data_IF_593343392404
#
_entry.id   IF_593343392404
#
_cell.length_a   1.000
_cell.length_b   1.000
_cell.length_c   1.000
_cell.angle_alpha   90.00
_cell.angle_beta   90.00
_cell.angle_gamma   90.00
#
_symmetry.space_group_name_H-M   'P 1'
#
loop_
_entity.id
_entity.type
_entity.pdbx_description
1 polymer ?
#
# COMPACT_ATOMS: atom_id res chain seq x y z
N UNK A 1 11.63 29.05 -9.55
CA UNK A 1 11.27 28.41 -10.95
C UNK A 1 9.94 28.62 -11.09
N UNK A 2 9.96 29.03 -12.55
CA UNK A 2 8.09 28.72 -12.86
C UNK A 2 7.93 27.39 -13.25
N UNK A 3 6.38 27.05 -13.46
CA UNK A 3 6.04 25.89 -13.63
C UNK A 3 6.54 25.75 -15.06
N UNK A 4 6.82 26.34 -15.91
CA UNK A 4 6.99 26.12 -16.96
C UNK A 4 8.91 25.76 -17.28
N UNK A 5 9.62 26.87 -16.18
CA UNK A 5 10.94 26.08 -16.09
C UNK A 5 11.48 24.91 -15.62
N UNK A 6 10.54 24.56 -14.89
CA UNK A 6 10.11 22.95 -14.30
C UNK A 6 9.90 21.76 -15.13
N UNK A 7 9.07 22.42 -15.53
CA UNK A 7 8.86 21.25 -16.94
C UNK A 7 9.89 20.86 -18.07
N UNK A 8 9.87 22.23 -18.63
CA UNK A 8 11.39 22.25 -19.50
C UNK A 8 12.59 21.43 -18.72
N UNK A 9 12.89 21.74 -17.45
CA UNK A 9 13.89 20.95 -17.11
C UNK A 9 13.66 19.59 -17.15
N UNK A 10 12.65 18.77 -16.35
CA UNK A 10 11.62 17.55 -16.42
C UNK A 10 12.14 16.64 -17.97
N UNK A 11 11.90 17.53 -18.88
CA UNK A 11 12.17 16.92 -20.14
C UNK A 11 13.68 16.92 -20.75
N UNK A 12 14.34 18.34 -21.02
CA UNK A 12 15.56 18.23 -21.26
C UNK A 12 16.59 17.93 -20.68
N UNK A 13 16.59 17.56 -19.29
CA UNK A 13 17.57 17.54 -18.39
C UNK A 13 17.23 16.60 -17.24
N UNK A 14 16.53 15.38 -18.10
CA UNK A 14 15.93 14.41 -17.11
C UNK A 14 16.56 13.64 -15.71
N UNK A 15 17.94 13.10 -16.72
CA UNK A 15 18.72 12.44 -15.35
C UNK A 15 19.07 13.61 -14.30
N UNK A 16 19.60 15.11 -14.46
CA UNK A 16 19.89 15.87 -13.60
C UNK A 16 18.67 16.28 -13.07
N UNK A 17 17.64 16.60 -13.50
CA UNK A 17 16.51 17.06 -12.74
C UNK A 17 15.76 15.99 -12.07
N UNK A 18 15.44 14.46 -12.42
CA UNK A 18 15.43 13.36 -11.18
C UNK A 18 16.14 13.12 -10.30
N UNK A 19 17.74 13.85 -10.47
CA UNK A 19 18.86 13.40 -9.22
C UNK A 19 18.64 14.31 -8.23
N UNK A 20 17.96 15.23 -8.77
CA UNK A 20 17.47 16.84 -7.76
C UNK A 20 16.39 16.40 -7.11
N UNK A 21 15.31 15.53 -7.68
CA UNK A 21 14.31 15.21 -6.87
C UNK A 21 14.42 13.69 -6.12
N UNK A 22 15.20 13.12 -6.50
CA UNK A 22 15.83 12.22 -5.43
C UNK A 22 16.29 11.96 -4.22
N UNK A 23 16.60 13.62 -3.97
CA UNK A 23 17.13 13.76 -2.99
C UNK A 23 16.15 14.09 -1.46
N UNK A 24 14.49 14.08 -2.15
CA UNK A 24 13.83 14.12 -0.97
C UNK A 24 13.74 12.77 -0.36
N UNK A 25 14.26 11.75 -0.96
CA UNK A 25 13.73 10.45 -0.41
C UNK A 25 15.01 9.81 0.11
N UNK A 26 15.02 9.04 1.25
CA UNK A 26 16.04 8.60 2.17
C UNK A 26 16.31 7.54 1.54
N UNK A 27 17.79 7.27 1.19
CA UNK A 27 18.44 5.87 1.02
C UNK A 27 19.59 5.51 1.42
N UNK A 28 19.51 4.29 1.67
CA UNK A 28 20.05 3.52 2.82
C UNK A 28 21.51 3.35 2.01
N UNK A 29 21.66 3.17 0.48
CA UNK A 29 22.42 3.12 -0.35
C UNK A 29 22.23 4.05 -1.47
N UNK A 30 22.97 4.90 -1.94
CA UNK A 30 23.25 6.12 -2.78
C UNK A 30 22.59 5.15 -4.32
N UNK A 31 21.86 6.06 -4.95
CA UNK A 31 22.15 5.33 -6.45
C UNK A 31 23.49 5.80 -7.10
N UNK A 32 24.33 4.97 -7.91
CA UNK A 32 25.18 5.40 -9.34
C UNK A 32 24.44 5.61 -10.33
N UNK A 33 23.68 5.55 -10.79
CA UNK A 33 23.04 6.15 -12.19
C UNK A 33 21.28 6.46 -12.28
N UNK A 34 21.15 7.43 -12.62
CA UNK A 34 19.66 7.99 -12.36
C UNK A 34 19.11 7.47 -13.47
N UNK A 35 19.45 7.38 -14.71
CA UNK A 35 18.88 6.55 -15.82
C UNK A 35 19.55 5.56 -16.34
N UNK A 36 19.17 4.49 -16.31
CA UNK A 36 19.30 3.52 -17.76
C UNK A 36 18.49 3.68 -18.67
N UNK A 37 18.63 3.97 -20.00
CA UNK A 37 17.84 3.94 -20.86
C UNK A 37 18.37 3.08 -22.06
N UNK A 38 18.98 1.93 -22.28
CA UNK A 38 19.85 0.78 -22.56
C UNK A 38 19.31 -0.27 -23.32
N UNK A 39 17.23 -0.48 -22.26
CA UNK A 39 16.79 -1.50 -22.90
C UNK A 39 15.36 -1.12 -22.91
N UNK A 40 14.76 -0.03 -23.87
CA UNK A 40 13.42 0.60 -24.03
C UNK A 40 12.60 -0.59 -24.37
N UNK A 41 10.96 -0.79 -23.71
CA UNK A 41 10.49 0.59 -22.97
C UNK A 41 10.78 0.32 -21.22
N UNK A 42 12.12 -0.88 -21.04
CA UNK A 42 12.58 -1.31 -19.67
C UNK A 42 13.53 -0.04 -19.53
N UNK A 43 13.58 1.03 -19.96
CA UNK A 43 13.77 2.22 -18.82
C UNK A 43 13.94 1.81 -16.92
N UNK A 44 15.46 1.67 -16.52
CA UNK A 44 15.34 1.64 -15.08
C UNK A 44 15.67 3.24 -14.77
N UNK A 45 15.26 3.59 -13.27
CA UNK A 45 15.93 4.51 -12.46
C UNK A 45 16.54 4.25 -11.17
N UNK A 46 17.37 5.38 -10.92
CA UNK A 46 17.87 5.23 -9.56
C UNK A 46 18.70 3.70 -9.39
N UNK A 47 19.59 3.30 -10.42
CA UNK A 47 20.31 1.82 -10.37
C UNK A 47 20.88 1.85 -8.87
N UNK A 48 21.46 0.59 -8.89
CA UNK A 48 21.80 0.23 -7.69
C UNK A 48 21.39 0.79 -6.20
N UNK A 49 20.40 2.18 -6.08
CA UNK A 49 20.16 2.35 -4.74
C UNK A 49 18.68 1.74 -4.30
N UNK A 50 19.40 1.75 -2.76
CA UNK A 50 18.83 0.91 -1.83
C UNK A 50 17.67 2.21 -1.11
N UNK A 51 16.57 1.70 -1.11
CA UNK A 51 15.10 2.16 -0.07
C UNK A 51 14.24 1.38 0.19
N UNK A 52 12.99 1.98 0.54
CA UNK A 52 11.98 1.70 1.08
C UNK A 52 11.02 2.64 1.28
N UNK A 53 9.49 1.99 0.91
CA UNK A 53 8.73 3.05 1.32
C UNK A 53 8.33 3.09 2.40
N UNK A 54 8.25 2.08 2.92
CA UNK A 54 7.56 2.35 4.55
C UNK A 54 8.80 2.86 5.44
N UNK A 55 9.84 3.14 5.17
CA UNK A 55 10.82 4.01 5.92
C UNK A 55 11.09 5.51 5.47
N UNK A 56 10.29 5.88 4.65
CA UNK A 56 10.47 7.06 3.97
C UNK A 56 8.72 7.47 4.46
N UNK A 57 7.57 6.67 4.42
CA UNK A 57 6.18 7.37 5.25
C UNK A 57 6.55 7.50 6.32
N UNK A 58 7.37 6.46 7.21
CA UNK A 58 6.76 6.49 9.06
C UNK A 58 8.50 6.56 9.54
N UNK A 59 9.42 5.56 9.33
CA UNK A 59 10.43 5.42 10.61
C UNK A 59 11.71 6.91 10.20
N UNK A 60 12.08 7.75 9.00
CA UNK A 60 12.44 8.59 9.32
C UNK A 60 11.56 9.86 9.85
N UNK A 61 10.36 9.58 10.00
CA UNK A 61 9.95 10.94 10.76
C UNK A 61 9.50 10.63 12.41
N UNK A 62 10.02 9.57 12.82
CA UNK A 62 10.13 9.01 14.49
C UNK A 62 11.09 9.95 14.96
N UNK A 63 12.21 10.42 14.58
CA UNK A 63 13.14 11.58 15.37
C UNK A 63 12.42 12.68 15.18
N UNK A 64 11.44 13.22 14.11
CA UNK A 64 11.12 15.19 13.77
C UNK A 64 9.86 15.02 14.71
N UNK A 65 8.98 13.78 14.38
CA UNK A 65 7.61 15.04 14.96
C UNK A 65 6.51 13.21 15.32
N UNK A 66 7.71 12.58 16.17
CA UNK A 66 7.02 11.02 16.87
C UNK A 66 5.36 11.23 17.25
N UNK A 67 5.32 12.97 17.47
CA UNK A 67 3.48 12.63 18.47
C UNK A 67 2.74 13.27 17.05
N UNK A 68 3.39 13.98 15.57
CA UNK A 68 2.25 14.22 15.08
C UNK A 68 1.17 13.36 14.60
N UNK A 69 0.37 14.19 13.79
CA UNK A 69 -1.27 12.48 13.42
C UNK A 69 -0.80 12.25 11.72
N UNK A 70 -0.37 10.81 11.95
CA UNK A 70 0.33 10.40 10.78
C UNK A 70 -1.34 9.50 10.15
N UNK A 71 -1.85 9.04 10.41
CA UNK A 71 -3.25 8.50 10.08
C UNK A 71 -4.54 8.85 11.06
N UNK A 72 -5.28 9.61 9.89
CA UNK A 72 -7.18 9.30 10.82
C UNK A 72 -7.38 8.77 9.96
N UNK A 73 -8.25 7.88 10.79
CA UNK A 73 -9.37 7.12 10.11
C UNK A 73 -10.96 7.07 10.29
N UNK A 74 -12.10 8.09 9.63
CA UNK A 74 -12.99 8.42 10.15
C UNK A 74 -13.75 7.20 8.82
N UNK A 75 -14.58 6.38 9.71
CA UNK A 75 -15.83 5.47 9.34
C UNK A 75 -17.09 5.70 9.36
N UNK A 76 -17.63 5.87 8.06
CA UNK A 76 -19.11 6.71 8.43
C UNK A 76 -19.63 5.55 8.43
N UNK A 77 -19.74 3.97 8.58
CA UNK A 77 -20.46 2.98 8.56
C UNK A 77 -20.15 2.47 9.86
N UNK A 78 -19.56 2.84 10.45
CA UNK A 78 -19.46 2.24 12.76
C UNK A 78 -19.42 3.95 13.25
N UNK A 79 -19.71 5.08 12.73
CA UNK A 79 -19.49 6.28 13.26
C UNK A 79 -18.10 5.92 14.11
N UNK A 80 -17.00 5.33 13.83
CA UNK A 80 -15.85 5.39 14.43
C UNK A 80 -14.73 6.91 13.68
N UNK A 81 -14.43 7.21 14.39
CA UNK A 81 -12.66 7.52 14.58
C UNK A 81 -11.56 7.10 15.24
N UNK A 82 -10.58 6.92 14.10
CA UNK A 82 -9.30 6.45 14.88
C UNK A 82 -8.25 7.12 14.57
N UNK A 83 -7.32 7.79 15.67
CA UNK A 83 -5.72 8.92 14.88
C UNK A 83 -5.05 7.93 15.71
N UNK A 84 -4.03 8.15 14.84
CA UNK A 84 -3.01 7.39 15.16
C UNK A 84 -1.49 8.44 15.25
N UNK A 85 -0.65 8.76 15.92
CA UNK A 85 0.64 9.17 15.58
C UNK A 85 1.58 8.19 14.62
N UNK A 86 3.22 9.22 13.92
CA UNK A 86 3.67 8.59 13.66
C UNK A 86 4.29 7.17 14.37
N UNK A 87 4.42 7.67 15.67
CA UNK A 87 4.71 6.04 16.94
C UNK A 87 4.04 5.57 17.18
N UNK A 88 2.90 5.89 16.87
CA UNK A 88 1.67 4.65 16.86
C UNK A 88 1.35 3.83 15.92
N UNK A 89 1.22 4.63 14.52
CA UNK A 89 1.16 4.09 13.23
C UNK A 89 2.54 3.04 13.00
N UNK A 90 3.77 3.11 13.27
CA UNK A 90 5.24 2.50 13.40
C UNK A 90 4.97 1.28 14.25
N UNK A 91 4.44 1.77 15.43
CA UNK A 91 4.21 0.34 16.20
C UNK A 91 3.14 -0.54 15.39
N UNK A 92 2.24 -0.36 15.18
CA UNK A 92 1.12 -0.73 13.87
C UNK A 92 1.69 -1.58 13.18
N UNK A 93 2.26 -1.01 12.33
CA UNK A 93 2.75 -1.79 11.17
C UNK A 93 3.97 -2.31 11.79
N UNK A 94 5.01 -2.51 12.47
CA UNK A 94 5.55 -3.47 13.35
C UNK A 94 4.55 -4.80 14.07
N UNK A 95 3.93 -4.63 14.14
CA UNK A 95 3.10 -5.73 14.72
C UNK A 95 2.16 -6.47 13.25
N UNK A 96 1.60 -5.58 12.52
CA UNK A 96 1.69 -6.16 11.39
C UNK A 96 2.31 -6.92 10.17
N UNK A 97 3.32 -6.58 10.73
CA UNK A 97 4.70 -6.70 9.35
C UNK A 97 5.22 -8.11 10.18
N UNK A 98 5.12 -8.32 11.49
CA UNK A 98 5.84 -9.13 12.32
C UNK A 98 4.89 -10.51 12.08
N UNK A 99 3.29 -10.18 12.06
CA UNK A 99 2.40 -10.84 12.34
C UNK A 99 2.16 -11.64 10.74
N UNK A 100 2.64 -11.13 9.58
CA UNK A 100 2.71 -11.19 8.22
C UNK A 100 4.00 -12.63 7.84
N UNK A 101 5.21 -11.66 8.50
CA UNK A 101 6.31 -12.74 8.51
C UNK A 101 6.13 -13.96 9.26
N UNK A 102 5.93 -14.28 10.43
CA UNK A 102 6.06 -15.18 10.98
C UNK A 102 5.46 -15.96 11.53
N UNK A 103 3.83 -15.52 11.68
CA UNK A 103 2.96 -16.30 11.53
C UNK A 103 1.82 -16.67 10.29
N UNK A 104 2.27 -15.55 9.34
CA UNK A 104 1.41 -16.01 7.68
C UNK A 104 2.69 -16.59 6.64
N UNK A 105 3.88 -16.33 6.94
CA UNK A 105 4.88 -16.76 6.41
C UNK A 105 5.39 -15.68 4.86
N UNK A 106 4.65 -14.61 5.00
CA UNK A 106 4.99 -13.81 3.72
C UNK A 106 6.15 -13.74 3.92
N UNK A 107 7.20 -13.23 2.68
CA UNK A 107 8.32 -13.36 2.35
C UNK A 107 8.42 -11.94 1.63
N UNK A 108 9.87 -11.59 1.46
CA UNK A 108 10.39 -10.49 0.29
C UNK A 108 9.79 -11.36 -1.01
N UNK A 109 9.31 -10.47 -1.95
CA UNK A 109 8.50 -10.65 -3.26
C UNK A 109 7.18 -11.74 -3.28
N UNK A 110 6.69 -11.88 -2.37
CA UNK A 110 5.33 -12.56 -1.78
C UNK A 110 3.91 -11.61 -1.98
N UNK A 111 3.06 -11.78 -3.41
CA UNK A 111 2.04 -11.00 -3.32
C UNK A 111 1.20 -10.98 -2.40
N UNK A 112 0.62 -10.69 -1.63
CA UNK A 112 -0.62 -9.90 -1.07
C UNK A 112 -1.50 -9.04 -1.36
N UNK A 113 -2.76 -9.77 -1.78
CA UNK A 113 -3.80 -9.38 -2.50
C UNK A 113 -4.48 -8.46 -1.34
N UNK A 114 -5.06 -7.59 -1.66
CA UNK A 114 -5.74 -6.80 -0.39
C UNK A 114 -7.19 -6.23 -1.01
N UNK A 115 -7.85 -6.94 -0.55
CA UNK A 115 -9.29 -6.62 -0.78
C UNK A 115 -10.21 -5.96 0.38
N UNK A 116 -9.97 -5.24 0.52
CA UNK A 116 -10.65 -3.86 1.84
C UNK A 116 -11.29 -3.09 1.35
N UNK A 117 -12.28 -2.13 2.74
CA UNK A 117 -12.93 -0.95 2.58
C UNK A 117 -11.89 -0.68 2.43
N UNK A 118 -12.28 0.94 2.99
CA UNK A 118 -11.46 1.66 3.17
C UNK A 118 -11.10 2.28 4.98
N UNK A 119 -10.34 1.27 5.31
CA UNK A 119 -9.82 1.34 6.86
C UNK A 119 -8.55 1.23 7.34
N UNK A 120 -8.06 1.93 8.48
CA UNK A 120 -7.02 1.62 8.73
C UNK A 120 -5.76 0.60 8.63
N UNK A 121 -6.74 -0.76 9.00
CA UNK A 121 -6.53 -2.06 8.88
C UNK A 121 -5.88 -1.95 6.99
N UNK A 122 -6.35 -1.48 6.00
CA UNK A 122 -5.93 -1.37 5.04
C UNK A 122 -4.67 -1.02 4.75
N UNK A 123 -4.42 0.49 5.44
CA UNK A 123 -3.27 1.31 5.60
C UNK A 123 -2.47 0.29 6.01
N UNK A 124 -2.22 0.07 7.08
CA UNK A 124 -1.43 -0.65 7.46
C UNK A 124 -0.75 -2.19 7.42
N UNK A 125 -1.95 -2.40 6.45
CA UNK A 125 -1.68 -3.82 5.56
C UNK A 125 -0.84 -3.53 4.70
N UNK A 126 -1.05 -2.01 4.03
CA UNK A 126 -0.06 -1.94 2.63
C UNK A 126 1.38 -1.32 3.18
N UNK A 127 1.70 -0.72 4.43
CA UNK A 127 2.87 -0.48 5.09
C UNK A 127 3.39 -1.59 5.38
N UNK A 128 3.06 -2.34 5.83
CA UNK A 128 3.58 -3.62 6.50
C UNK A 128 3.93 -4.82 5.23
N UNK A 129 3.47 -4.65 4.14
CA UNK A 129 3.96 -5.17 2.80
C UNK A 129 5.10 -4.37 2.53
N UNK A 130 4.96 -3.37 2.48
CA UNK A 130 6.00 -2.45 1.99
C UNK A 130 7.29 -1.95 2.79
N UNK A 131 7.22 -2.61 4.46
CA UNK A 131 8.02 -2.45 5.48
C UNK A 131 8.97 -4.27 4.68
N UNK A 132 8.49 -5.15 4.66
CA UNK A 132 8.89 -6.50 4.45
C UNK A 132 9.48 -7.15 3.31
N UNK A 133 9.16 -6.19 2.16
CA UNK A 133 9.45 -6.44 0.63
C UNK A 133 8.37 -7.44 -0.07
N UNK A 134 7.27 -7.71 0.73
CA UNK A 134 6.15 -8.08 0.21
C UNK A 134 5.38 -7.37 -0.85
N UNK A 135 5.01 -7.96 -2.12
CA UNK A 135 4.55 -7.05 -3.30
C UNK A 135 2.90 -6.34 -2.81
N UNK A 136 2.12 -6.01 -2.37
CA UNK A 136 0.59 -5.63 -2.46
C UNK A 136 0.33 -5.14 -3.66
N UNK A 137 -1.22 -6.47 -3.78
CA UNK A 137 -1.99 -6.17 -4.88
C UNK A 137 -3.35 -5.36 -4.60
N UNK A 138 -3.63 -4.41 -4.60
CA UNK A 138 -4.92 -3.49 -4.05
C UNK A 138 -5.96 -3.79 -4.88
N UNK A 139 -6.74 -4.63 -4.73
CA UNK A 139 -8.42 -4.51 -5.67
C UNK A 139 -9.69 -3.97 -4.66
N UNK A 140 -10.02 -3.07 -5.86
CA UNK A 140 -11.30 -2.41 -6.01
C UNK A 140 -12.44 -3.48 -5.03
N UNK A 141 -12.94 -2.42 -3.83
CA UNK A 141 -14.09 -3.62 -3.06
C UNK A 141 -15.53 -3.87 -3.99
N UNK A 142 -15.62 -2.96 -4.29
CA UNK A 142 -16.75 -3.05 -5.46
C UNK A 142 -17.09 -3.86 -6.30
N UNK A 143 -15.52 -4.82 -6.77
CA UNK A 143 -15.47 -5.58 -8.26
C UNK A 143 -16.34 -7.02 -7.61
N UNK A 144 -17.39 -7.62 -8.59
CA UNK A 144 -17.62 -9.19 -8.45
C UNK A 144 -16.91 -9.81 -8.48
N UNK A 145 -17.23 -11.00 -7.92
CA UNK A 145 -16.51 -12.24 -7.31
C UNK A 145 -15.13 -12.73 -8.45
N UNK A 146 -15.94 -12.98 -10.02
CA UNK A 146 -15.08 -13.41 -10.97
C UNK A 146 -14.19 -12.26 -11.28
N UNK A 147 -14.29 -11.05 -11.23
CA UNK A 147 -13.11 -9.70 -11.30
C UNK A 147 -12.09 -10.07 -10.15
N UNK A 148 -12.62 -10.30 -8.79
CA UNK A 148 -11.43 -10.93 -7.99
C UNK A 148 -10.88 -12.28 -8.52
N UNK A 149 -10.98 -13.00 -8.85
CA UNK A 149 -11.01 -14.52 -9.52
C UNK A 149 -9.89 -14.01 -11.03
N UNK A 150 -9.95 -13.62 -11.08
CA UNK A 150 -9.17 -13.05 -12.52
C UNK A 150 -8.06 -11.97 -12.09
N UNK A 151 -7.81 -11.57 -10.70
CA UNK A 151 -6.62 -11.08 -10.16
C UNK A 151 -6.23 -11.97 -9.32
N UNK A 152 -6.60 -12.84 -8.37
CA UNK A 152 -5.50 -13.92 -7.41
C UNK A 152 -5.26 -14.61 -8.61
N UNK A 153 -5.78 -14.95 -9.71
CA UNK A 153 -5.28 -15.98 -10.94
C UNK A 153 -4.06 -15.32 -11.47
N UNK A 154 -3.97 -13.67 -11.75
CA UNK A 154 -2.57 -13.36 -12.15
C UNK A 154 -1.66 -13.23 -11.18
N UNK A 155 -1.89 -12.65 -10.36
CA UNK A 155 -0.93 -12.30 -9.08
C UNK A 155 -0.56 -12.73 -7.90
N UNK A 156 -1.33 -14.69 -8.21
CA UNK A 156 -0.88 -15.65 -7.25
C UNK A 156 -0.81 -15.19 -5.86
N UNK A 157 -1.62 -14.49 -5.05
CA UNK A 157 -1.43 -14.73 -3.74
C UNK A 157 -0.82 -15.19 -2.74
N UNK A 158 0.03 -15.19 -1.65
CA UNK A 158 0.11 -16.11 -0.47
C UNK A 158 -0.48 -15.86 -0.08
N UNK A 159 -1.24 -14.76 0.72
CA UNK A 159 -1.96 -14.59 1.20
C UNK A 159 -3.09 -13.18 0.70
N UNK A 160 -4.02 -13.39 1.26
CA UNK A 160 -5.23 -12.29 0.61
C UNK A 160 -5.93 -11.51 2.24
N UNK A 161 -6.03 -10.50 2.17
CA UNK A 161 -6.40 -10.02 3.25
C UNK A 161 -7.70 -8.98 3.21
N UNK A 162 -8.87 -9.40 3.78
CA UNK A 162 -10.16 -9.01 4.02
C UNK A 162 -10.56 -8.89 4.65
N UNK A 163 -12.03 -8.19 4.67
CA UNK A 163 -13.08 -7.70 6.10
C UNK A 163 -14.15 -8.40 5.86
N UNK A 164 -15.11 -8.71 6.67
CA UNK A 164 -16.37 -9.02 6.71
C UNK A 164 -17.03 -8.03 5.84
N UNK A 165 -16.77 -6.61 5.79
CA UNK A 165 -18.21 -6.21 5.24
C UNK A 165 -17.47 -4.77 4.62
N UNK A 166 -18.24 -3.92 3.69
CA UNK A 166 -18.12 -2.23 3.76
C UNK A 166 -19.15 -1.86 3.43
N UNK A 167 -18.72 -0.39 3.17
CA UNK A 167 -20.53 0.13 2.54
C UNK A 167 -20.00 0.75 0.97
N UNK A 168 -21.02 1.14 0.46
CA UNK A 168 -21.04 2.43 -0.59
C UNK A 168 -22.29 2.74 -1.01
N UNK A 169 -22.29 4.27 -1.04
CA UNK A 169 -23.80 4.60 -0.49
C UNK A 169 -24.84 4.50 0.12
N UNK A 170 -24.40 4.12 1.41
CA UNK A 170 -25.51 3.83 2.64
C UNK A 170 -25.91 2.09 2.61
N UNK A 171 -25.55 1.32 1.32
CA UNK A 171 -25.26 -0.29 1.38
C UNK A 171 -24.12 -1.19 1.69
N UNK A 172 -24.19 -1.92 2.63
CA UNK A 172 -23.37 -2.55 3.19
C UNK A 172 -23.18 -3.62 1.95
N UNK A 173 -21.83 -4.05 1.59
CA UNK A 173 -21.59 -5.20 0.62
C UNK A 173 -20.40 -5.92 1.58
N UNK A 174 -21.21 -7.32 0.87
CA UNK A 174 -20.45 -8.23 2.40
C UNK A 174 -19.11 -8.70 1.49
N UNK A 175 -18.32 -7.83 2.06
CA UNK A 175 -16.65 -8.55 1.31
C UNK A 175 -16.22 -10.34 1.43
N UNK A 176 -16.74 -10.59 2.00
CA UNK A 176 -16.34 -12.48 2.92
C UNK A 176 -17.07 -13.01 2.15
N UNK A 177 -18.60 -13.20 1.38
CA UNK A 177 -19.22 -13.64 0.86
C UNK A 177 -18.49 -13.76 -0.82
N UNK A 178 -17.96 -12.17 -1.38
CA UNK A 178 -17.80 -11.88 -2.32
C UNK A 178 -16.33 -12.19 -2.90
N UNK A 179 -15.62 -12.77 -1.63
CA UNK A 179 -14.09 -13.29 -1.81
C UNK A 179 -14.24 -15.04 -1.13
N UNK A 180 -15.43 -15.47 -1.02
CA UNK A 180 -15.43 -16.57 -1.08
C UNK A 180 -15.24 -17.95 -2.43
N UNK A 181 -17.09 -17.02 -2.63
CA UNK A 181 -17.00 -16.78 -4.50
C UNK A 181 -16.12 -16.48 -5.54
N UNK A 182 -15.45 -15.93 -5.03
CA UNK A 182 -13.70 -15.59 -5.79
C UNK A 182 -12.47 -17.00 -5.80
N UNK A 183 -12.22 -16.61 -4.73
CA UNK A 183 -11.70 -18.11 -4.32
C UNK A 183 -12.05 -19.34 -4.75
N UNK A 184 -13.46 -19.50 -5.23
CA UNK A 184 -13.92 -21.31 -5.24
C UNK A 184 -13.60 -20.66 -6.98
N UNK A 185 -13.86 -19.89 -7.52
CA UNK A 185 -13.55 -19.40 -9.30
C UNK A 185 -12.24 -19.33 -9.10
N UNK A 186 -11.38 -19.03 -8.68
CA UNK A 186 -10.03 -18.85 -9.38
C UNK A 186 -9.37 -20.40 -8.92
N UNK A 187 -8.27 -20.42 -9.50
CA UNK A 187 -7.74 -21.42 -9.98
C UNK A 187 -6.08 -21.69 -9.17
N UNK A 188 -5.95 -20.63 -8.88
CA UNK A 188 -4.49 -20.00 -7.71
C UNK A 188 -5.43 -20.01 -6.42
N UNK A 189 -4.92 -21.06 -4.82
CA UNK A 189 -5.95 -20.79 -4.24
C UNK A 189 -4.93 -20.23 -3.18
N UNK A 190 -4.79 -18.86 -2.45
CA UNK A 190 -4.17 -18.62 -1.01
C UNK A 190 -3.49 -19.35 -0.15
N UNK A 191 -2.39 -19.33 0.61
CA UNK A 191 -1.90 -20.23 2.01
C UNK A 191 -3.30 -19.64 2.78
N UNK A 192 -3.23 -18.06 3.23
CA UNK A 192 -4.24 -17.88 4.52
C UNK A 192 -4.96 -16.65 3.50
N UNK A 193 -6.28 -16.73 4.35
CA UNK A 193 -7.03 -15.32 4.33
C UNK A 193 -6.94 -15.05 5.94
N UNK A 194 -6.24 -13.56 5.51
CA UNK A 194 -6.76 -12.52 7.13
C UNK A 194 -8.12 -11.47 7.29
N UNK A 195 -8.35 -12.31 7.98
CA UNK A 195 -10.01 -11.06 7.82
C UNK A 195 -10.43 -10.18 9.15
N UNK A 196 -10.24 -9.22 8.16
CA UNK A 196 -11.17 -7.74 9.67
C UNK A 196 -13.10 -7.79 10.14
N UNK A 197 -13.16 -7.87 11.53
CA UNK A 197 -13.92 -8.11 11.53
C UNK A 197 -14.51 -6.64 12.10
N UNK A 198 -15.70 -6.26 11.53
CA UNK A 198 -16.00 -4.64 11.61
C UNK A 198 -17.37 -4.97 12.50
N UNK A 199 -18.01 -5.86 12.59
CA UNK A 199 -19.31 -6.40 12.63
C UNK A 199 -20.74 -5.64 11.66
N UNK A 200 -20.44 -5.81 10.51
CA UNK A 200 -21.22 -5.24 9.61
C UNK A 200 -21.82 -5.97 8.79
N UNK A 201 -21.41 -7.25 8.99
CA UNK A 201 -22.39 -8.61 8.38
C UNK A 201 -21.73 -9.93 8.63
N UNK A 202 -22.57 -10.97 8.80
CA UNK A 202 -21.77 -12.10 8.76
C UNK A 202 -21.03 -12.72 8.06
N UNK A 203 -19.94 -13.12 9.11
CA UNK A 203 -18.67 -13.77 8.59
C UNK A 203 -18.11 -15.00 9.11
N UNK A 204 -18.84 -16.10 8.28
CA UNK A 204 -18.18 -17.41 8.11
C UNK A 204 -17.17 -17.47 7.58
N UNK A 205 -16.02 -18.15 8.64
CA UNK A 205 -14.64 -18.37 8.26
C UNK A 205 -14.88 -20.13 8.12
N UNK A 206 -13.48 -20.19 7.20
CA UNK A 206 -13.23 -21.64 6.82
C UNK A 206 -11.82 -21.79 7.68
N UNK A 207 -12.22 -22.85 8.24
CA UNK A 207 -10.90 -23.40 9.20
C UNK A 207 -9.97 -23.97 8.01
N UNK A 208 -8.77 -23.44 9.21
CA UNK A 208 -7.95 -24.17 8.19
C UNK A 208 -7.17 -22.66 7.01
N UNK A 209 -7.78 -22.17 6.60
CA UNK A 209 -7.66 -20.99 5.42
C UNK A 209 -7.76 -19.59 6.03
N UNK A 210 -8.87 -19.03 6.79
CA UNK A 210 -9.48 -17.88 7.28
C UNK A 210 -8.90 -17.05 8.75
N UNK A 211 -8.50 -16.40 9.20
CA UNK A 211 -7.35 -16.14 9.73
C UNK A 211 -8.16 -14.50 10.80
N UNK A 212 -8.36 -14.53 11.88
CA UNK A 212 -8.47 -13.37 12.68
C UNK A 212 -7.71 -12.30 12.83
N UNK A 213 -8.12 -11.33 12.05
CA UNK A 213 -6.42 -9.83 11.93
C UNK A 213 -6.26 -9.49 13.59
N UNK A 214 -7.70 -8.92 14.16
CA UNK A 214 -7.39 -8.85 15.63
C UNK A 214 -6.88 -9.66 16.63
N UNK A 215 -7.45 -10.99 16.65
CA UNK A 215 -6.80 -12.05 17.97
C UNK A 215 -5.30 -12.19 16.92
N UNK A 216 -4.76 -11.95 15.77
CA UNK A 216 -3.28 -12.57 15.55
C UNK A 216 -2.70 -11.35 16.24
N UNK A 217 -3.03 -9.93 15.80
CA UNK A 217 -2.13 -9.03 15.38
C UNK A 217 -1.46 -8.80 17.12
N UNK A 218 -2.64 -8.92 18.31
CA UNK A 218 -2.73 -9.38 19.26
C UNK A 218 -1.55 -9.76 19.96
N UNK A 219 -0.90 -10.69 19.39
CA UNK A 219 0.11 -11.64 19.83
C UNK A 219 1.39 -11.17 19.36
N UNK A 220 1.43 -9.89 18.56
CA UNK A 220 2.75 -9.51 17.75
C UNK A 220 3.01 -7.65 17.94
N UNK A 221 2.04 -7.42 19.22
CA UNK A 221 2.42 -6.14 19.93
C UNK A 221 3.06 -5.89 20.26
N UNK A 222 4.41 -4.98 20.23
CA UNK A 222 5.74 -4.42 20.60
C UNK A 222 6.81 -5.32 19.81
N UNK A 223 5.93 -5.99 18.44
CA UNK A 223 7.55 -6.43 17.96
C UNK A 223 8.26 -5.98 17.42
N UNK A 224 9.22 -5.36 17.01
CA UNK A 224 10.17 -4.83 15.98
C UNK A 224 10.77 -5.91 14.62
N UNK A 225 10.18 -5.09 13.46
CA UNK A 225 10.77 -5.82 12.19
C UNK A 225 11.98 -5.02 11.62
N UNK A 226 12.60 -5.61 11.34
CA UNK A 226 13.54 -4.73 10.50
C UNK A 226 13.26 -4.29 9.23
N UNK A 227 13.25 -2.96 8.35
CA UNK A 227 13.08 -2.68 6.85
C UNK A 227 14.42 -3.53 6.01
N UNK A 228 13.16 -4.04 4.82
CA UNK A 228 13.70 -4.51 4.06
C UNK A 228 14.63 -3.69 2.72
N UNK A 229 15.51 -3.43 2.93
CA UNK A 229 16.21 -2.62 1.52
C UNK A 229 16.14 -2.81 0.55
N UNK A 230 15.08 -2.80 -0.25
CA UNK A 230 15.56 -2.58 -1.67
C UNK A 230 15.87 -1.68 -2.64
N UNK A 231 16.12 -2.54 -3.94
CA UNK A 231 16.73 -1.94 -5.09
C UNK A 231 15.81 -0.94 -5.65
N UNK A 232 16.32 0.09 -6.19
CA UNK A 232 14.91 1.14 -6.60
C UNK A 232 14.07 0.35 -8.11
N UNK A 233 14.03 -0.25 -8.29
CA UNK A 233 13.87 -1.04 -9.62
C UNK A 233 12.71 -2.35 -9.17
N UNK A 234 12.94 -2.88 -7.98
CA UNK A 234 12.27 -4.06 -7.60
C UNK A 234 10.88 -3.72 -7.57
N UNK A 235 10.14 -4.91 -7.34
CA UNK A 235 8.15 -4.24 -7.95
C UNK A 235 8.16 -3.83 -6.04
N UNK A 236 7.19 -2.62 -5.99
CA UNK A 236 6.47 -2.68 -4.75
C UNK A 236 4.95 -2.82 -5.04
N UNK A 237 4.65 -2.69 -5.78
CA UNK A 237 2.84 -2.93 -5.64
C UNK A 237 2.82 -3.40 -7.24
N UNK A 238 1.33 -3.99 -7.30
CA UNK A 238 0.64 -4.80 -8.66
C UNK A 238 -0.72 -3.29 -8.05
N UNK A 239 -0.95 -3.14 -9.58
CA UNK A 239 -1.85 -2.40 -9.58
C UNK A 239 -3.40 -2.31 -10.91
N UNK A 240 -4.50 -3.21 -11.00
CA UNK A 240 -5.15 -3.85 -11.83
C UNK A 240 -6.00 -3.06 -12.65
N UNK A 241 -5.49 -2.81 -14.09
CA UNK A 241 -6.45 -2.05 -14.92
C UNK A 241 -7.33 -2.78 -16.09
N UNK A 242 -8.38 -2.10 -16.34
CA UNK A 242 -9.10 -2.84 -17.03
C UNK A 242 -8.64 -3.38 -18.03
N UNK A 243 -8.56 -4.25 -18.51
CA UNK A 243 -7.70 -5.16 -20.31
C UNK A 243 -8.85 -4.93 -20.69
N UNK A 244 -8.40 -4.34 -22.63
CA UNK A 244 -9.47 -4.46 -23.75
C UNK A 244 -9.58 -6.17 -23.91
N UNK A 245 -8.73 -7.00 -23.81
CA UNK A 245 -8.08 -8.28 -23.90
C UNK A 245 -9.12 -8.83 -23.60
N UNK A 246 -9.99 -8.79 -21.99
CA UNK A 246 -10.49 -9.42 -21.13
C UNK A 246 -9.64 -10.32 -19.78
N UNK A 247 -8.62 -10.21 -20.05
CA UNK A 247 -7.73 -10.52 -18.94
C UNK A 247 -7.23 -9.25 -18.04
N UNK A 248 -7.25 -8.94 -16.51
CA UNK A 248 -6.80 -7.78 -15.96
C UNK A 248 -5.23 -7.67 -16.14
N UNK A 249 -4.60 -6.37 -16.47
CA UNK A 249 -3.69 -5.87 -16.82
C UNK A 249 -3.19 -5.42 -15.48
N UNK A 250 -1.77 -6.44 -14.91
CA UNK A 250 -1.40 -5.79 -13.51
C UNK A 250 -0.31 -5.10 -13.72
N UNK A 251 -0.65 -3.91 -13.69
CA UNK A 251 0.81 -2.60 -13.71
C UNK A 251 1.77 -2.90 -12.64
N UNK A 252 3.02 -2.76 -12.66
CA UNK A 252 3.85 -2.76 -11.74
C UNK A 252 4.74 -1.60 -11.45
N UNK A 253 4.14 -1.38 -10.26
CA UNK A 253 4.94 -0.06 -9.91
C UNK A 253 6.69 -0.45 -8.99
N UNK A 254 7.77 0.39 -9.57
CA UNK A 254 9.28 0.17 -8.76
C UNK A 254 8.98 0.70 -7.48
N UNK A 255 10.12 0.74 -6.80
CA UNK A 255 10.31 1.11 -5.03
C UNK A 255 11.17 2.66 -5.41
N UNK A 256 11.83 2.99 -5.91
CA UNK A 256 12.69 4.31 -5.93
C UNK A 256 12.32 4.83 -6.99
N UNK A 257 11.69 5.11 -7.88
CA UNK A 257 10.95 5.76 -8.89
C UNK A 257 9.65 6.45 -8.77
N UNK A 258 8.80 5.32 -8.29
CA UNK A 258 7.55 5.69 -7.38
C UNK A 258 7.80 6.38 -6.43
N UNK A 259 8.67 5.95 -5.47
CA UNK A 259 8.73 7.20 -4.05
C UNK A 259 8.94 8.34 -4.54
N UNK A 260 10.12 8.87 -5.95
CA UNK A 260 10.71 10.01 -6.05
C UNK A 260 9.29 10.74 -6.77
N UNK A 261 8.74 10.13 -7.73
CA UNK A 261 7.57 10.74 -8.72
C UNK A 261 6.66 10.91 -7.35
N UNK A 262 5.66 10.58 -6.35
CA UNK A 262 4.88 10.72 -5.62
C UNK A 262 5.52 11.81 -4.06
N UNK A 263 6.99 11.95 -3.82
CA UNK A 263 6.79 13.00 -2.62
C UNK A 263 7.01 14.26 -4.31
N UNK A 264 8.05 13.65 -5.68
CA UNK A 264 8.05 14.98 -5.81
C UNK A 264 6.16 15.75 -6.07
N UNK A 265 5.62 15.19 -6.59
CA UNK A 265 4.27 15.44 -6.92
C UNK A 265 3.41 16.23 -5.75
N UNK A 266 3.30 15.37 -4.38
CA UNK A 266 3.54 16.40 -3.16
C UNK A 266 3.45 17.74 -2.82
N UNK A 267 5.18 17.86 -3.33
CA UNK A 267 5.53 19.33 -2.89
C UNK A 267 4.78 20.14 -4.33
N UNK A 268 4.27 19.80 -5.36
CA UNK A 268 3.66 20.81 -6.33
C UNK A 268 2.09 20.71 -6.01
N UNK A 269 1.78 20.54 -5.31
CA UNK A 269 0.11 20.24 -4.82
C UNK A 269 -0.13 21.69 -3.98
N UNK A 270 -1.56 22.28 -4.52
CA UNK A 270 -1.76 23.62 -4.05
C UNK A 270 -2.06 23.18 -2.07
N UNK A 271 -1.76 21.70 -1.64
CA UNK A 271 -1.40 21.33 0.27
C UNK A 271 -0.04 21.72 0.11
N UNK A 272 0.66 23.24 -0.14
CA UNK A 272 1.98 23.02 0.03
C UNK A 272 2.74 23.25 1.60
N UNK A 273 1.82 22.66 2.46
CA UNK A 273 2.31 22.96 3.62
C UNK A 273 2.41 21.32 3.99
N UNK A 274 3.59 20.43 4.88
CA UNK A 274 4.10 19.07 5.14
C UNK A 274 2.98 19.08 6.36
N UNK A 275 2.41 19.98 7.28
CA UNK A 275 1.41 20.37 8.30
C UNK A 275 0.01 20.17 7.90
N UNK A 276 -0.47 20.88 6.74
CA UNK A 276 -1.60 20.52 6.30
C UNK A 276 -2.25 19.10 5.88
N UNK A 277 -2.76 18.52 6.34
CA UNK A 277 -3.79 17.70 6.46
C UNK A 277 -4.18 17.20 4.68
N UNK A 278 -3.61 16.22 4.15
CA UNK A 278 -3.76 15.74 2.91
C UNK A 278 -5.34 15.09 2.78
N UNK A 279 -6.42 15.29 2.39
CA UNK A 279 -7.96 14.80 1.92
C UNK A 279 -7.74 14.06 1.06
N UNK A 280 -7.66 12.68 0.75
CA UNK A 280 -7.43 12.22 -0.60
C UNK A 280 -8.97 10.81 -0.42
N UNK A 281 -10.12 11.93 -0.64
CA UNK A 281 -11.15 11.30 -1.70
C UNK A 281 -11.23 10.76 -2.71
N UNK A 282 -11.50 9.66 -2.78
CA UNK A 282 -11.21 9.47 -4.43
C UNK A 282 -12.33 8.25 -4.55
N UNK A 283 -13.26 7.89 -5.09
CA UNK A 283 -14.37 6.96 -5.63
C UNK A 283 -14.42 5.97 -4.45
N UNK A 284 -15.49 6.58 -3.54
CA UNK A 284 -16.48 5.69 -2.83
C UNK A 284 -16.97 6.92 -1.86
N UNK A 285 -18.39 6.73 -1.74
CA UNK A 285 -19.51 7.93 -0.78
C UNK A 285 -19.20 7.32 0.48
N UNK A 286 -17.85 6.84 1.02
CA UNK A 286 -17.63 6.52 2.00
C UNK A 286 -16.29 7.89 2.48
N UNK A 287 -17.14 8.65 3.83
CA UNK A 287 -15.86 9.82 3.86
C UNK A 287 -14.97 9.64 4.91
N UNK A 288 -13.91 8.71 3.66
CA UNK A 288 -12.50 8.18 4.32
C UNK A 288 -11.32 9.40 4.30
N UNK A 289 -10.97 10.19 5.73
CA UNK A 289 -10.28 11.04 5.60
C UNK A 289 -9.10 10.92 6.11
N UNK A 290 -8.05 10.48 5.03
CA UNK A 290 -6.94 9.97 5.26
C UNK A 290 -5.69 11.37 5.72
N UNK A 291 -5.94 11.50 6.53
CA UNK A 291 -4.93 12.91 6.72
C UNK A 291 -3.47 11.78 6.91
N UNK A 292 -2.67 12.01 6.29
CA UNK A 292 -1.30 11.18 5.87
C UNK A 292 -0.70 12.96 6.56
N UNK A 293 0.32 13.44 6.81
CA UNK A 293 0.84 14.77 7.30
C UNK A 293 1.96 14.37 6.38
N UNK A 294 1.67 15.50 5.00
CA UNK A 294 2.83 14.74 3.61
C UNK A 294 4.12 15.34 4.34
N UNK A 295 4.88 14.43 5.12
CA UNK A 295 6.58 14.67 5.22
C UNK A 295 6.93 14.10 4.12
N UNK A 296 7.11 14.86 2.93
CA UNK A 296 7.78 14.14 1.96
C UNK A 296 9.23 14.78 2.18
#
# INVERSE_FOLDING_TARGET
MSFSEFYQRSINEPEQFWAEQARRIDWQTPFTQTLDHSNPPFARWFCEGRTNLCHNAIDRWLEKQPEALALIAVSSETEEERTFTFRQLHDEVNAVASMLLRSLGVQRGDRVLVYMPMIAEAHITLLACARIGAIHSVVFGGFASHSVAARIDDAKPVLIVSADAGARGGKIIPYKKLLDDAISQAQHQPRHVLLVDRGLAKMARVSGRDVDFASLRHQHIGARVPVAWLESNETSCILYTSGTTGKPKGVQRDVGGYAVALATSMAFSPARDPFTPFLAAKRAACSFVLRISAGW
#
